data_IF_251014651502
#
_entry.id   IF_251014651502
#
_cell.length_a   1.000
_cell.length_b   1.000
_cell.length_c   1.000
_cell.angle_alpha   90.00
_cell.angle_beta   90.00
_cell.angle_gamma   90.00
#
_symmetry.space_group_name_H-M   'P 1'
#
loop_
_entity.id
_entity.type
_entity.pdbx_description
1 polymer ?
#
# COMPACT_ATOMS: atom_id res chain seq x y z
N UNK A 1 2.86 -17.34 -2.65
CA UNK A 1 3.81 -16.36 -3.55
C UNK A 1 3.64 -14.73 -2.91
N UNK A 2 4.96 -14.51 -2.72
CA UNK A 2 4.70 -13.12 -2.36
C UNK A 2 4.27 -12.00 -3.61
N UNK A 3 3.75 -11.45 -3.39
CA UNK A 3 3.05 -10.41 -4.59
C UNK A 3 4.36 -9.88 -4.88
N UNK A 4 5.03 -9.73 -5.97
CA UNK A 4 6.19 -8.90 -6.34
C UNK A 4 5.78 -7.04 -5.34
N UNK A 5 6.98 -6.35 -5.22
CA UNK A 5 7.01 -5.12 -4.22
C UNK A 5 6.85 -4.24 -5.96
N UNK A 6 5.61 -3.20 -5.73
CA UNK A 6 5.54 -2.50 -6.77
C UNK A 6 6.73 -1.52 -6.79
N UNK A 7 7.07 -1.20 -7.73
CA UNK A 7 8.40 -0.29 -7.94
C UNK A 7 7.79 1.03 -7.99
N UNK A 8 7.78 2.26 -7.42
CA UNK A 8 7.00 3.23 -7.07
C UNK A 8 8.01 4.09 -7.86
N UNK A 9 7.22 4.99 -8.79
CA UNK A 9 7.86 6.30 -9.64
C UNK A 9 8.50 7.54 -8.49
N UNK A 10 8.64 7.24 -7.93
CA UNK A 10 9.18 7.96 -6.71
C UNK A 10 9.09 7.28 -5.29
N UNK A 11 10.29 8.23 -4.73
CA UNK A 11 10.52 7.39 -2.88
C UNK A 11 10.18 8.30 -2.15
N UNK A 12 9.92 7.52 -0.70
CA UNK A 12 9.67 7.97 0.62
C UNK A 12 10.02 9.62 0.89
N UNK A 13 11.70 9.33 0.35
CA UNK A 13 12.39 10.32 0.85
C UNK A 13 12.40 11.47 0.49
N UNK A 14 11.52 12.10 -0.63
CA UNK A 14 11.22 12.77 -1.82
C UNK A 14 10.20 13.37 -0.97
N UNK A 15 9.14 12.87 -0.36
CA UNK A 15 7.60 13.32 0.27
C UNK A 15 8.22 13.75 1.60
N UNK A 16 9.47 13.09 2.06
CA UNK A 16 9.72 13.82 3.48
C UNK A 16 10.74 14.71 3.10
N UNK A 17 11.68 14.92 2.68
CA UNK A 17 12.38 16.78 1.97
C UNK A 17 11.44 17.37 1.34
N UNK A 18 10.32 17.24 0.68
CA UNK A 18 9.37 17.83 0.56
C UNK A 18 8.41 18.53 1.67
N UNK A 19 8.19 17.99 2.63
CA UNK A 19 7.90 18.64 4.13
C UNK A 19 6.24 17.45 4.08
N UNK A 20 5.73 17.04 3.20
CA UNK A 20 4.46 16.58 3.35
C UNK A 20 4.42 15.21 3.94
N UNK A 21 5.65 14.87 4.45
CA UNK A 21 5.47 13.84 5.59
C UNK A 21 6.59 13.66 6.52
N UNK A 22 7.09 13.03 7.80
CA UNK A 22 7.88 13.01 8.11
C UNK A 22 8.56 11.37 8.71
N UNK A 23 9.98 11.42 8.28
CA UNK A 23 10.71 9.55 8.65
C UNK A 23 10.18 9.29 10.04
N UNK A 24 9.87 10.21 11.07
CA UNK A 24 9.12 9.76 12.22
C UNK A 24 8.11 8.98 12.38
N UNK A 25 6.82 9.44 11.64
CA UNK A 25 5.66 9.56 11.44
C UNK A 25 5.68 7.81 9.90
N UNK A 26 6.66 7.92 9.43
CA UNK A 26 6.60 6.84 8.71
C UNK A 26 7.33 5.29 9.34
N UNK A 27 8.22 5.52 10.15
CA UNK A 27 8.64 4.37 11.08
C UNK A 27 7.62 4.29 12.08
N UNK A 28 6.81 4.99 12.64
CA UNK A 28 5.90 4.87 13.71
C UNK A 28 4.79 4.31 13.03
N UNK A 29 4.35 4.16 12.22
CA UNK A 29 3.16 3.30 11.00
C UNK A 29 4.04 2.13 11.11
N UNK A 30 5.48 1.76 10.38
CA UNK A 30 5.76 0.48 10.02
C UNK A 30 5.56 -0.47 11.30
N UNK A 31 6.35 0.53 12.43
CA UNK A 31 6.72 -0.37 13.75
C UNK A 31 5.04 -0.87 14.54
N UNK A 32 4.30 0.06 14.48
CA UNK A 32 2.58 -0.34 14.43
C UNK A 32 2.28 -1.75 13.40
N UNK A 33 2.77 -1.37 12.05
CA UNK A 33 2.36 -2.64 10.94
C UNK A 33 2.85 -4.05 11.31
N UNK A 34 3.94 -4.33 11.74
CA UNK A 34 4.92 -5.25 12.42
C UNK A 34 3.81 -5.82 13.20
N UNK A 35 3.22 -5.44 14.51
CA UNK A 35 2.48 -6.37 15.05
C UNK A 35 1.42 -6.68 14.66
N UNK A 36 0.81 -6.55 13.48
CA UNK A 36 -0.67 -7.08 12.86
C UNK A 36 -0.15 -8.11 11.55
N UNK A 37 -0.21 -9.31 12.20
CA UNK A 37 -0.05 -10.29 11.15
C UNK A 37 -0.86 -10.90 10.32
N UNK A 38 -2.08 -9.94 9.75
CA UNK A 38 -3.37 -10.27 8.86
C UNK A 38 -2.98 -9.05 8.19
N UNK A 39 -2.11 -8.19 8.23
CA UNK A 39 -1.73 -7.40 7.44
C UNK A 39 -0.76 -7.50 6.43
N UNK A 40 -0.64 -7.76 4.74
CA UNK A 40 0.38 -7.78 4.10
C UNK A 40 2.12 -6.64 4.47
N UNK A 41 3.47 -6.35 4.57
CA UNK A 41 4.10 -5.88 4.84
C UNK A 41 3.93 -4.55 4.04
N UNK A 42 3.80 -3.46 4.08
CA UNK A 42 3.62 -1.95 3.52
C UNK A 42 5.21 -1.61 3.36
N UNK A 43 5.39 -1.27 1.96
CA UNK A 43 7.20 -0.35 1.77
C UNK A 43 6.93 0.97 2.08
N UNK A 44 7.45 1.96 2.34
CA UNK A 44 8.17 2.98 2.69
C UNK A 44 7.25 4.41 2.02
N UNK A 45 6.83 3.98 0.76
CA UNK A 45 6.22 4.64 -0.46
C UNK A 45 4.74 4.67 -0.06
N UNK A 46 4.39 3.15 0.07
CA UNK A 46 2.95 2.58 0.37
C UNK A 46 2.26 3.08 1.82
N UNK A 47 3.66 3.19 2.97
CA UNK A 47 2.93 4.63 4.01
C UNK A 47 2.81 5.71 4.48
N UNK A 48 3.78 6.23 3.07
CA UNK A 48 3.46 7.85 2.86
C UNK A 48 2.41 8.36 2.34
N UNK A 49 1.99 7.47 1.60
CA UNK A 49 0.81 7.87 0.40
C UNK A 49 -0.32 7.76 1.61
N UNK A 50 -0.41 6.58 2.60
CA UNK A 50 -1.51 6.54 3.37
C UNK A 50 -1.43 7.72 4.56
N UNK A 51 -0.54 8.27 5.04
CA UNK A 51 0.21 9.38 6.04
C UNK A 51 -0.66 10.55 5.12
N UNK A 52 0.06 11.38 3.88
CA UNK A 52 -0.67 11.90 3.20
C UNK A 52 -1.92 12.06 3.20
N UNK A 53 -2.85 10.83 2.94
CA UNK A 53 -4.08 11.18 2.76
C UNK A 53 -5.17 11.18 3.87
N UNK A 54 -4.03 10.99 4.83
CA UNK A 54 -4.83 11.38 6.25
C UNK A 54 -4.45 12.57 6.80
N UNK A 55 -3.79 13.32 6.17
CA UNK A 55 -3.07 14.84 6.74
C UNK A 55 -2.22 14.66 7.72
N UNK A 56 -1.52 13.48 7.56
CA UNK A 56 -0.28 12.82 8.72
C UNK A 56 -0.95 13.03 10.28
N UNK A 57 -2.27 12.25 10.37
CA UNK A 57 -2.76 11.83 11.77
C UNK A 57 -2.77 10.31 11.20
N UNK A 58 -1.58 9.89 12.50
CA UNK A 58 -1.13 8.68 12.71
C UNK A 58 -2.38 8.01 13.31
N UNK A 59 -3.30 8.19 13.67
CA UNK A 59 -4.50 7.03 14.61
C UNK A 59 -5.25 6.87 12.67
N UNK A 60 -5.77 8.38 12.12
CA UNK A 60 -6.62 8.20 10.98
C UNK A 60 -6.34 7.27 10.25
N UNK A 61 -4.90 7.26 9.85
CA UNK A 61 -4.11 6.87 9.05
C UNK A 61 -3.84 5.50 9.09
N UNK A 62 -3.89 4.81 10.70
CA UNK A 62 -3.99 3.33 11.13
C UNK A 62 -5.20 3.01 10.80
N UNK A 63 -6.58 3.68 11.17
CA UNK A 63 -7.76 3.16 10.90
C UNK A 63 -7.96 3.15 9.33
N UNK A 64 -7.21 4.20 8.51
CA UNK A 64 -7.73 3.86 7.31
C UNK A 64 -6.99 2.62 6.60
N UNK A 65 -5.66 2.10 6.80
CA UNK A 65 -4.83 1.10 6.35
C UNK A 65 -5.88 0.21 6.93
N UNK A 66 -6.40 -0.03 8.21
CA UNK A 66 -7.00 -1.49 8.60
C UNK A 66 -8.82 -1.27 7.30
N UNK A 67 -9.04 -0.39 7.51
CA UNK A 67 -10.55 -0.26 6.70
C UNK A 67 -9.64 -1.02 5.30
N UNK A 68 -9.10 -0.36 4.51
CA UNK A 68 -8.41 -0.57 2.87
C UNK A 68 -8.60 -2.31 2.90
N UNK A 69 -7.70 -2.84 3.81
CA UNK A 69 -7.25 -4.19 3.49
C UNK A 69 -8.10 -5.14 4.04
N UNK A 70 -9.09 -4.20 4.94
CA UNK A 70 -10.53 -5.00 5.57
C UNK A 70 -11.69 -5.10 4.20
N UNK A 71 -11.61 -4.12 3.24
CA UNK A 71 -12.78 -4.36 2.35
C UNK A 71 -12.23 -4.77 0.96
N UNK A 72 -10.21 -4.53 1.19
CA UNK A 72 -9.83 -5.25 -0.19
C UNK A 72 -10.31 -7.09 0.10
N UNK A 73 -10.20 -7.26 1.25
CA UNK A 73 -10.67 -8.94 1.75
C UNK A 73 -11.52 -8.89 1.48
N UNK A 74 -12.76 -8.52 1.78
CA UNK A 74 -14.33 -8.60 1.75
C UNK A 74 -14.87 -8.79 0.70
N UNK A 75 -14.14 -8.01 -0.51
CA UNK A 75 -14.16 -7.91 -2.08
C UNK A 75 -13.51 -9.13 -2.81
N UNK A 76 -13.40 -10.47 -2.83
CA UNK A 76 -12.82 -11.00 -3.43
C UNK A 76 -13.07 -10.81 -5.19
N UNK A 77 -14.13 -10.96 -5.51
CA UNK A 77 -14.47 -10.28 -6.40
C UNK A 77 -14.10 -9.22 -8.11
N UNK A 78 -13.55 -8.13 -7.02
CA UNK A 78 -12.61 -7.22 -7.55
C UNK A 78 -11.10 -7.74 -7.36
N UNK A 79 -10.76 -8.07 -6.28
CA UNK A 79 -9.51 -7.61 -5.74
C UNK A 79 -8.60 -9.03 -6.03
N UNK A 80 -9.33 -10.43 -6.16
CA UNK A 80 -8.70 -11.60 -6.43
C UNK A 80 -8.57 -11.80 -7.90
N UNK A 81 -7.35 -12.54 -8.23
CA UNK A 81 -7.02 -13.35 -9.72
C UNK A 81 -6.42 -12.10 -10.72
N UNK A 82 -5.95 -11.00 -10.04
CA UNK A 82 -5.15 -9.97 -10.94
C UNK A 82 -4.17 -10.16 -11.20
N UNK A 83 -3.98 -10.74 -12.43
CA UNK A 83 -2.62 -11.17 -13.37
C UNK A 83 -2.71 -10.43 -14.28
N UNK A 84 -2.25 -9.14 -14.54
CA UNK A 84 -1.86 -8.73 -15.80
C UNK A 84 -1.93 -9.69 -17.00
N UNK A 85 -0.47 -10.91 -16.93
CA UNK A 85 -0.08 -11.63 -17.97
C UNK A 85 -0.64 -13.04 -17.36
N UNK A 86 -2.06 -12.99 -17.22
CA UNK A 86 -3.36 -14.30 -17.69
C UNK A 86 -3.46 -14.44 -19.04
N UNK A 87 -3.44 -15.86 -19.83
CA UNK A 87 -3.42 -16.68 -20.46
C UNK A 87 -4.46 -15.85 -21.74
N UNK A 88 -6.20 -15.24 -21.01
CA UNK A 88 -6.61 -14.67 -21.05
C UNK A 88 -6.59 -13.24 -21.44
N UNK A 89 -5.43 -12.61 -21.23
CA UNK A 89 -5.50 -10.98 -21.18
C UNK A 89 -4.29 -11.21 -22.55
N UNK A 90 -3.61 -12.64 -22.90
CA UNK A 90 -2.67 -12.46 -23.38
C UNK A 90 -2.96 -12.93 -24.90
N UNK A 91 -4.08 -13.52 -24.90
CA UNK A 91 -4.57 -13.94 -26.07
C UNK A 91 -5.12 -12.70 -26.68
N UNK A 92 -5.93 -11.56 -26.11
CA UNK A 92 -6.27 -9.84 -26.91
C UNK A 92 -4.85 -9.46 -27.16
N UNK A 93 -3.92 -9.23 -27.01
CA UNK A 93 -2.84 -8.84 -26.59
C UNK A 93 -1.96 -8.98 -28.30
N UNK A 94 -2.49 -10.20 -28.72
CA UNK A 94 -1.46 -10.59 -30.29
C UNK A 94 -2.54 -10.34 -31.17
N UNK A 95 -3.75 -10.26 -31.30
CA UNK A 95 -5.04 -9.77 -32.12
C UNK A 95 -5.01 -8.42 -33.09
#
# INVERSE_FOLDING_TARGET
>A
MASPMVEYNFKAEDLVKAGRTSRYNIDGIRQWLDLLPTIPPLCDEQIAIFLIACKNDTEATKNCILCFFKYKAAAPEIFANRQVESDELTQVRNT
#
